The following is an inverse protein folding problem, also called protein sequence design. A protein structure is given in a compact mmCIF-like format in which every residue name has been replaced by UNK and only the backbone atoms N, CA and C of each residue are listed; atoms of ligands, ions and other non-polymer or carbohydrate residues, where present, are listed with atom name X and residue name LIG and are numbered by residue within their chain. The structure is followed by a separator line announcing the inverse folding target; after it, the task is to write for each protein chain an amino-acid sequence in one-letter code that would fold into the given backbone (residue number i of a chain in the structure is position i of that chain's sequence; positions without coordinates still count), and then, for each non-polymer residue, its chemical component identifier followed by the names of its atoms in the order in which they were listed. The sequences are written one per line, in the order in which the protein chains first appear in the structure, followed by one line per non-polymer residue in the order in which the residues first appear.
data_IF_272663550449
#
_entry.id   IF_272663550449
#
_cell.length_a   1.000
_cell.length_b   1.000
_cell.length_c   1.000
_cell.angle_alpha   90.00
_cell.angle_beta   90.00
_cell.angle_gamma   90.00
#
_symmetry.space_group_name_H-M   'P 1'
#
loop_
_entity.id
_entity.type
_entity.pdbx_description
1 polymer ?
#
# COMPACT_ATOMS: atom_id res chain seq x y z
N UNK A 1 1.35 -13.43 24.11
CA UNK A 1 0.34 -12.95 22.69
C UNK A 1 -0.14 -13.77 22.77
N UNK A 2 -1.59 -13.68 22.49
CA UNK A 2 -2.38 -14.37 22.22
C UNK A 2 -2.31 -15.32 21.00
N UNK A 3 -2.10 -16.91 21.01
CA UNK A 3 -1.88 -17.35 19.45
C UNK A 3 -3.21 -17.26 19.03
N UNK A 4 -2.85 -16.75 17.66
CA UNK A 4 -4.41 -16.51 16.60
C UNK A 4 -4.04 -17.79 16.39
N UNK A 5 -5.10 -18.34 16.28
CA UNK A 5 -5.37 -20.10 15.38
C UNK A 5 -5.22 -19.82 13.91
N UNK A 6 -4.45 -20.40 13.61
CA UNK A 6 -3.64 -20.34 12.32
C UNK A 6 -5.39 -20.17 10.69
N UNK A 7 -5.61 -19.17 10.32
CA UNK A 7 -6.35 -19.00 9.61
C UNK A 7 -6.81 -20.26 8.52
N UNK A 8 -8.08 -20.96 8.48
CA UNK A 8 -7.57 -21.91 7.99
C UNK A 8 -8.50 -21.46 6.43
N UNK A 9 -7.68 -22.33 5.78
CA UNK A 9 -8.38 -22.19 3.89
C UNK A 9 -9.53 -22.91 3.96
N UNK A 10 -10.40 -22.54 2.65
CA UNK A 10 -11.30 -23.45 2.31
C UNK A 10 -10.91 -25.06 2.35
N UNK A 11 -11.76 -25.67 3.02
CA UNK A 11 -11.08 -27.21 2.63
C UNK A 11 -11.78 -27.29 1.44
N UNK A 12 -10.98 -28.47 0.70
CA UNK A 12 -11.17 -29.14 -0.29
C UNK A 12 -10.50 -30.62 -0.90
N UNK A 13 -11.06 -31.49 -1.09
CA UNK A 13 -11.05 -32.85 -0.70
C UNK A 13 -9.88 -33.32 -1.89
N UNK A 14 -9.88 -32.67 -3.41
CA UNK A 14 -8.77 -32.38 -4.27
C UNK A 14 -7.46 -32.14 -4.41
N UNK A 15 -7.22 -30.94 -3.29
CA UNK A 15 -6.01 -29.71 -3.34
C UNK A 15 -5.68 -29.83 -1.70
N UNK A 16 -4.77 -29.96 -1.29
CA UNK A 16 -4.25 -30.07 0.06
C UNK A 16 -3.85 -28.21 0.82
N UNK A 17 -5.23 -28.04 0.87
CA UNK A 17 -5.06 -26.57 1.58
C UNK A 17 -3.83 -26.06 2.33
N UNK A 18 -3.86 -27.13 3.45
CA UNK A 18 -2.64 -27.25 4.62
C UNK A 18 -1.10 -26.86 4.41
N UNK A 19 -1.22 -27.19 2.98
CA UNK A 19 0.21 -27.23 2.38
C UNK A 19 0.06 -25.66 1.51
N UNK A 20 -0.62 -25.43 1.47
CA UNK A 20 -1.03 -23.98 0.37
C UNK A 20 -0.93 -22.78 1.74
N UNK A 21 -1.47 -22.79 3.15
CA UNK A 21 -1.56 -22.00 3.94
C UNK A 21 -0.38 -22.18 4.82
N UNK A 22 0.79 -23.39 4.75
CA UNK A 22 1.91 -23.22 4.95
C UNK A 22 3.18 -22.00 3.98
N UNK A 23 2.39 -21.88 2.74
CA UNK A 23 3.60 -21.60 1.91
C UNK A 23 4.28 -19.99 2.66
N UNK A 24 3.55 -18.95 2.91
CA UNK A 24 4.23 -18.24 4.31
C UNK A 24 4.86 -18.16 5.61
N UNK A 25 4.55 -19.10 6.21
CA UNK A 25 5.31 -19.76 7.29
C UNK A 25 6.74 -19.28 7.77
N UNK A 26 7.66 -19.46 6.14
CA UNK A 26 9.13 -19.00 6.45
C UNK A 26 9.30 -18.27 5.22
N UNK A 27 9.22 -17.00 5.40
CA UNK A 27 9.52 -16.01 4.34
C UNK A 27 10.36 -14.95 5.25
N UNK A 28 11.45 -15.18 3.82
CA UNK A 28 12.78 -13.94 4.02
C UNK A 28 12.36 -12.68 3.30
N UNK A 29 11.23 -13.02 2.53
CA UNK A 29 11.20 -11.27 1.28
C UNK A 29 9.99 -11.65 0.88
N UNK A 30 9.53 -10.36 0.36
CA UNK A 30 7.72 -10.41 -0.23
C UNK A 30 7.72 -11.36 -1.18
N UNK A 31 8.72 -12.49 -1.50
CA UNK A 31 8.40 -12.91 -3.48
C UNK A 31 6.92 -13.65 -3.33
N UNK A 32 7.02 -14.72 -1.76
CA UNK A 32 6.00 -15.41 -2.31
C UNK A 32 4.67 -14.86 -2.26
N UNK A 33 4.13 -13.68 -1.50
CA UNK A 33 3.40 -13.31 -1.90
C UNK A 33 2.74 -12.57 -2.74
N UNK A 34 3.94 -11.61 -3.45
CA UNK A 34 3.05 -11.17 -4.81
C UNK A 34 3.18 -11.92 -6.10
N UNK A 35 4.36 -13.04 -5.81
CA UNK A 35 4.03 -14.10 -6.62
C UNK A 35 2.19 -14.72 -6.58
N UNK A 36 1.86 -15.19 -5.31
CA UNK A 36 0.74 -15.73 -5.06
C UNK A 36 -0.22 -14.79 -5.74
N UNK A 37 -0.18 -13.38 -5.68
CA UNK A 37 -1.46 -12.16 -6.03
C UNK A 37 -1.15 -12.28 -7.20
N UNK A 38 0.35 -12.25 -8.39
CA UNK A 38 0.44 -12.66 -9.89
C UNK A 38 -0.53 -13.89 -9.92
N UNK A 39 -0.53 -15.13 -9.39
CA UNK A 39 -0.56 -15.80 -9.67
C UNK A 39 -2.31 -15.92 -10.01
N UNK A 40 -2.88 -15.52 -8.98
CA UNK A 40 -4.44 -15.61 -8.36
C UNK A 40 -5.07 -14.42 -9.57
N UNK A 41 -4.26 -13.12 -10.07
CA UNK A 41 -4.71 -11.96 -11.25
C UNK A 41 -4.91 -13.02 -12.69
N UNK A 42 -3.55 -13.76 -13.30
CA UNK A 42 -3.67 -14.73 -14.02
C UNK A 42 -4.81 -16.30 -14.00
N UNK A 43 -5.18 -16.68 -13.00
CA UNK A 43 -6.50 -17.53 -13.02
C UNK A 43 -7.99 -16.47 -13.09
N UNK A 44 -7.78 -15.69 -12.44
CA UNK A 44 -9.30 -14.90 -12.68
C UNK A 44 -9.56 -14.07 -14.24
N UNK A 45 -8.41 -14.48 -14.85
CA UNK A 45 -8.19 -13.95 -16.52
C UNK A 45 -8.72 -15.58 -17.19
N UNK A 46 -8.66 -16.58 -16.33
CA UNK A 46 -8.97 -18.34 -17.45
C UNK A 46 -7.93 -18.40 -17.82
N UNK A 47 -6.76 -18.48 -17.37
CA UNK A 47 -5.53 -19.14 -17.65
C UNK A 47 -4.97 -20.25 -17.15
N UNK A 48 -4.86 -20.98 -17.93
CA UNK A 48 -3.96 -22.29 -17.52
C UNK A 48 -3.03 -22.97 -17.72
N UNK A 49 -2.67 -22.30 -18.80
CA UNK A 49 -1.03 -22.17 -18.94
C UNK A 49 -0.26 -20.74 -19.18
N UNK A 50 0.32 -20.37 -17.85
CA UNK A 50 0.82 -19.05 -17.57
C UNK A 50 2.28 -18.87 -17.87
N UNK A 51 1.98 -17.82 -18.52
CA UNK A 51 4.02 -17.20 -19.57
C UNK A 51 4.41 -16.62 -17.95
N UNK A 52 5.98 -17.11 -17.70
CA UNK A 52 6.83 -16.49 -16.18
C UNK A 52 6.81 -15.21 -16.13
N UNK A 53 7.02 -14.62 -17.62
CA UNK A 53 7.24 -13.23 -18.08
C UNK A 53 5.50 -12.50 -17.55
N UNK A 54 4.56 -13.19 -17.93
CA UNK A 54 3.37 -12.44 -17.10
C UNK A 54 3.60 -12.32 -15.57
N UNK A 55 3.74 -13.61 -14.95
CA UNK A 55 3.83 -13.30 -13.35
C UNK A 55 5.17 -12.69 -13.02
N UNK A 56 5.77 -12.19 -13.30
CA UNK A 56 6.56 -11.35 -12.91
C UNK A 56 6.94 -10.33 -12.88
N UNK A 57 6.13 -9.83 -14.48
CA UNK A 57 5.24 -8.64 -14.28
C UNK A 57 4.10 -7.97 -13.89
N UNK A 58 3.31 -9.44 -13.01
CA UNK A 58 2.34 -8.82 -12.17
C UNK A 58 2.92 -8.84 -10.40
N UNK A 59 4.14 -9.42 -10.04
CA UNK A 59 4.35 -9.20 -9.29
C UNK A 59 4.46 -8.04 -9.03
N UNK A 60 5.45 -7.01 -10.10
CA UNK A 60 6.07 -6.04 -10.01
C UNK A 60 4.60 -5.28 -9.59
N UNK A 61 3.59 -5.73 -10.80
CA UNK A 61 2.34 -4.50 -11.27
C UNK A 61 1.85 -4.47 -9.68
N UNK A 62 1.62 -5.85 -8.92
CA UNK A 62 0.66 -5.68 -7.39
C UNK A 62 1.00 -4.64 -6.41
N UNK A 63 2.77 -4.92 -6.73
CA UNK A 63 3.41 -4.23 -5.27
C UNK A 63 3.81 -2.73 -5.90
N UNK A 64 3.47 -2.01 -6.87
CA UNK A 64 3.63 -0.93 -7.48
C UNK A 64 3.37 0.05 -6.73
N UNK A 65 2.16 0.03 -5.99
CA UNK A 65 1.51 0.94 -5.72
C UNK A 65 2.14 1.18 -4.08
N UNK A 66 2.13 0.15 -3.67
CA UNK A 66 3.36 -0.55 -1.91
C UNK A 66 4.45 0.69 -2.06
N UNK A 67 5.30 0.30 -3.19
CA UNK A 67 6.70 0.96 -3.27
C UNK A 67 6.70 2.35 -3.23
N UNK A 68 5.99 2.84 -4.72
CA UNK A 68 6.61 3.58 -5.08
C UNK A 68 5.19 4.79 -4.55
N UNK A 69 4.16 4.72 -4.34
CA UNK A 69 3.01 5.57 -4.02
C UNK A 69 3.37 5.65 -2.25
N UNK A 70 2.95 4.34 -1.39
CA UNK A 70 2.67 4.85 0.20
C UNK A 70 4.57 4.29 0.38
N UNK A 71 5.57 4.23 -0.28
CA UNK A 71 7.03 4.01 -0.06
C UNK A 71 7.17 2.87 1.24
N UNK A 72 6.26 2.21 1.25
CA UNK A 72 6.83 0.95 2.04
C UNK A 72 7.86 0.03 2.09
N UNK A 73 8.71 0.18 2.78
CA UNK A 73 9.82 -0.63 3.08
C UNK A 73 9.79 -2.03 2.98
N UNK A 74 10.10 -2.96 1.81
CA UNK A 74 10.15 -4.48 2.12
C UNK A 74 11.32 -5.12 2.53
N UNK A 75 11.67 -4.13 3.12
CA UNK A 75 13.92 -4.45 3.89
C UNK A 75 14.39 -4.35 2.69
N UNK A 76 16.03 -4.05 3.47
CA UNK A 76 17.59 -4.18 2.67
C UNK A 76 16.87 -4.62 1.30
N UNK A 77 17.44 -6.00 2.14
CA UNK A 77 17.57 -7.24 1.35
C UNK A 77 16.37 -8.07 0.11
N UNK A 78 15.25 -7.46 -0.09
CA UNK A 78 14.18 -7.34 -0.65
C UNK A 78 14.58 -7.04 -1.98
N UNK A 79 14.76 -7.77 -2.98
CA UNK A 79 15.15 -7.72 -4.24
C UNK A 79 13.90 -6.91 -5.33
N UNK A 80 12.55 -7.35 -5.19
CA UNK A 80 11.47 -6.80 -5.24
C UNK A 80 11.56 -5.21 -5.32
N UNK A 81 11.44 -5.17 -4.42
CA UNK A 81 11.82 -3.35 -3.90
C UNK A 81 12.73 -3.01 -4.81
N UNK A 82 14.01 -3.22 -4.79
CA UNK A 82 15.06 -2.45 -5.77
C UNK A 82 14.55 -2.89 -7.23
N UNK A 83 13.98 -4.02 -7.35
CA UNK A 83 13.86 -4.28 -9.64
C UNK A 83 12.66 -3.35 -9.50
N UNK A 84 11.36 -2.39 -8.55
CA UNK A 84 10.16 -1.70 -8.67
C UNK A 84 10.98 -0.81 -8.91
N UNK A 85 12.15 -0.07 -8.18
CA UNK A 85 12.37 1.07 -8.13
C UNK A 85 12.43 1.08 -9.62
N UNK A 86 14.11 0.46 -10.29
CA UNK A 86 14.50 0.65 -11.07
C UNK A 86 14.01 0.26 -12.32
N UNK A 87 12.75 -0.79 -12.19
CA UNK A 87 11.92 -0.53 -13.73
C UNK A 87 11.00 0.90 -13.38
N UNK A 88 10.59 1.67 -12.85
CA UNK A 88 9.86 2.80 -12.65
C UNK A 88 11.08 3.96 -13.29
N UNK A 89 12.34 3.50 -12.91
CA UNK A 89 13.23 4.54 -14.12
C UNK A 89 13.12 4.39 -15.62
N UNK A 90 13.80 2.72 -15.44
CA UNK A 90 13.60 2.51 -17.16
C UNK A 90 12.39 2.37 -18.17
N UNK A 91 11.56 2.37 -17.52
CA UNK A 91 9.98 2.43 -18.00
C UNK A 91 9.30 4.13 -18.23
N UNK A 92 9.53 4.27 -17.12
CA UNK A 92 9.07 6.11 -17.06
C UNK A 92 8.19 5.99 -16.73
N UNK A 93 7.39 5.17 -15.50
CA UNK A 93 6.08 5.26 -15.13
C UNK A 93 5.85 5.98 -13.98
N UNK A 94 4.77 6.37 -13.81
CA UNK A 94 4.50 7.27 -13.09
C UNK A 94 4.30 6.71 -11.73
N UNK A 95 4.45 6.88 -10.21
CA UNK A 95 4.59 6.41 -8.85
C UNK A 95 3.14 6.04 -8.53
N UNK A 96 2.07 6.47 -9.17
CA UNK A 96 0.44 6.21 -9.12
C UNK A 96 -0.21 5.57 -10.40
N UNK A 97 0.55 5.03 -11.09
CA UNK A 97 -0.19 4.08 -12.65
C UNK A 97 -0.35 2.65 -12.08
N UNK A 98 -1.61 2.42 -12.88
CA UNK A 98 -2.34 1.47 -12.43
C UNK A 98 -1.83 0.55 -12.52
N UNK A 99 -2.57 -0.92 -11.64
CA UNK A 99 -1.66 -1.81 -11.77
C UNK A 99 -1.67 -3.03 -13.38
N UNK A 100 -2.62 -2.37 -14.16
CA UNK A 100 -2.63 -2.74 -15.37
C UNK A 100 -1.84 -2.39 -16.18
N UNK A 101 -1.86 -1.16 -16.27
CA UNK A 101 -1.09 -0.12 -16.93
C UNK A 101 0.58 -0.56 -16.77
N UNK A 102 1.24 -0.46 -15.54
CA UNK A 102 2.54 -1.35 -15.16
C UNK A 102 2.85 -2.80 -15.80
N UNK A 103 1.74 -3.49 -15.61
CA UNK A 103 1.89 -4.86 -16.29
C UNK A 103 1.85 -4.74 -17.60
N UNK A 104 0.97 -4.07 -18.53
CA UNK A 104 1.21 -4.07 -19.87
C UNK A 104 2.37 -3.24 -20.40
N UNK A 105 2.80 -2.42 -19.55
CA UNK A 105 4.33 -1.82 -20.28
C UNK A 105 5.18 -2.78 -19.91
N UNK A 106 5.50 -3.57 -18.89
CA UNK A 106 6.38 -5.04 -18.30
C UNK A 106 6.69 -5.59 -19.33
N UNK A 107 5.14 -5.95 -19.82
CA UNK A 107 5.27 -7.42 -20.65
C UNK A 107 5.38 -6.90 -21.82
N UNK A 108 4.91 -5.54 -22.48
CA UNK A 108 4.86 -5.82 -23.95
C UNK A 108 6.67 -4.72 -23.99
N UNK A 109 6.99 -4.52 -22.92
CA UNK A 109 8.85 -3.96 -23.49
C UNK A 109 9.81 -4.78 -24.03
N UNK A 110 10.24 -3.88 -24.99
CA UNK A 110 11.05 -4.23 -25.53
C UNK A 110 12.82 -4.21 -25.43
N UNK A 111 13.01 -3.56 -23.98
CA UNK A 111 13.75 -3.15 -23.42
C UNK A 111 14.87 -4.06 -23.14
N UNK A 112 15.68 -4.84 -23.37
CA UNK A 112 16.95 -5.67 -22.86
C UNK A 112 17.34 -5.40 -20.75
N UNK A 113 16.94 -4.04 -20.70
CA UNK A 113 17.81 -4.20 -19.36
C UNK A 113 16.43 -4.44 -18.48
N UNK A 114 15.27 -3.99 -19.08
CA UNK A 114 13.88 -4.51 -18.44
C UNK A 114 13.81 -5.78 -18.53
N UNK A 115 13.72 -7.02 -19.51
CA UNK A 115 13.67 -7.73 -19.45
C UNK A 115 14.22 -8.80 -18.32
N UNK A 116 15.93 -7.91 -18.22
CA UNK A 116 17.01 -8.89 -17.30
C UNK A 116 16.26 -8.46 -16.39
N UNK A 117 15.89 -7.73 -15.60
CA UNK A 117 15.49 -7.44 -14.32
C UNK A 117 14.45 -8.31 -13.86
N UNK A 118 13.20 -8.66 -14.89
CA UNK A 118 12.10 -9.73 -14.83
C UNK A 118 12.43 -10.54 -14.78
N UNK A 119 13.45 -11.40 -15.72
CA UNK A 119 14.08 -12.91 -15.71
C UNK A 119 14.87 -13.32 -14.59
N UNK A 120 15.09 -11.73 -13.50
CA UNK A 120 15.92 -12.01 -12.16
C UNK A 120 14.85 -13.09 -11.46
N UNK A 121 14.08 -12.68 -11.21
CA UNK A 121 12.65 -13.41 -10.46
C UNK A 121 12.58 -15.10 -10.29
N UNK A 122 12.93 -15.53 -11.77
CA UNK A 122 13.21 -17.16 -12.45
C UNK A 122 13.92 -17.75 -11.61
N UNK A 123 15.35 -17.17 -11.13
CA UNK A 123 16.29 -17.78 -10.07
C UNK A 123 15.65 -18.51 -8.78
N UNK A 124 14.63 -17.75 -8.25
CA UNK A 124 14.04 -18.23 -7.00
C UNK A 124 12.86 -18.06 -6.57
N UNK A 125 11.88 -17.71 -7.51
CA UNK A 125 10.25 -17.54 -6.95
C UNK A 125 9.64 -18.40 -7.14
N UNK A 126 9.59 -19.27 -8.69
CA UNK A 126 8.48 -20.09 -9.12
C UNK A 126 8.69 -21.62 -8.28
N UNK A 127 9.78 -21.63 -8.37
CA UNK A 127 10.59 -23.33 -7.47
C UNK A 127 10.32 -23.61 -6.02
N UNK A 128 10.29 -21.85 -5.54
CA UNK A 128 11.17 -21.58 -4.21
C UNK A 128 9.31 -21.65 -3.61
N UNK A 129 8.21 -21.23 -4.02
CA UNK A 129 6.72 -21.38 -3.81
C UNK A 129 6.49 -22.68 -3.58
N UNK A 130 6.69 -23.66 -4.51
CA UNK A 130 6.51 -25.05 -4.47
C UNK A 130 7.01 -25.81 -3.43
N UNK A 131 7.74 -25.30 -2.31
CA UNK A 131 8.58 -25.74 -1.36
C UNK A 131 7.72 -26.67 0.01
N UNK A 132 6.41 -26.09 0.02
CA UNK A 132 5.49 -27.04 0.56
C UNK A 132 5.06 -28.45 0.33
N UNK A 133 4.96 -28.25 -1.06
CA UNK A 133 4.77 -29.42 -2.27
C UNK A 133 5.82 -30.85 -2.10
N UNK A 134 6.91 -30.57 -2.65
CA UNK A 134 8.09 -30.13 -2.76
C UNK A 134 9.57 -30.86 -2.20
N UNK A 135 9.49 -30.06 -1.56
CA UNK A 135 10.74 -30.21 -0.34
C UNK A 135 11.37 -28.66 -1.12
N UNK A 136 12.93 -28.61 0.03
CA UNK A 136 13.78 -27.94 -1.04
C UNK A 136 14.83 -28.26 -1.38
N UNK A 137 14.53 -28.30 -2.72
CA UNK A 137 15.44 -29.32 -3.74
C UNK A 137 16.30 -28.12 -4.71
N UNK A 138 16.80 -28.58 -5.33
CA UNK A 138 17.36 -27.97 -6.47
C UNK A 138 16.35 -27.85 -7.19
N UNK A 139 17.04 -26.58 -8.03
CA UNK A 139 15.77 -25.70 -8.78
C UNK A 139 15.17 -26.81 -9.85
N UNK A 140 16.63 -28.02 -10.67
CA UNK A 140 16.13 -28.56 -11.63
C UNK A 140 15.03 -29.68 -11.01
N UNK A 141 15.54 -30.28 -9.93
CA UNK A 141 14.76 -31.58 -9.08
C UNK A 141 13.00 -30.77 -8.76
N UNK A 142 12.99 -30.02 -8.39
CA UNK A 142 11.70 -29.14 -8.02
C UNK A 142 10.98 -29.16 -9.32
N UNK A 143 11.43 -29.03 -10.33
CA UNK A 143 10.82 -29.13 -11.81
C UNK A 143 11.04 -30.57 -12.16
N UNK A 144 11.45 -31.02 -11.83
CA UNK A 144 10.85 -32.11 -12.77
C UNK A 144 10.17 -32.98 -11.56
N UNK A 145 9.76 -32.73 -10.21
CA UNK A 145 8.84 -33.32 -9.26
C UNK A 145 7.52 -32.65 -9.22
N UNK A 146 7.07 -31.33 -9.90
CA UNK A 146 6.09 -30.44 -10.14
C UNK A 146 5.53 -31.29 -11.44
N UNK A 147 6.47 -31.51 -12.47
CA UNK A 147 6.10 -31.93 -13.86
C UNK A 147 5.36 -33.32 -13.56
N UNK A 148 5.80 -34.08 -12.96
CA UNK A 148 5.82 -35.62 -12.53
C UNK A 148 4.46 -35.77 -11.60
N UNK A 149 4.01 -34.47 -10.78
CA UNK A 149 2.90 -34.29 -9.84
C UNK A 149 2.85 -34.55 -8.89
N UNK A 150 4.02 -34.79 -8.14
CA UNK A 150 4.98 -34.84 -6.56
C UNK A 150 4.26 -34.27 -5.91
N UNK A 151 2.89 -35.12 -4.82
CA UNK A 151 2.47 -34.36 -4.02
C UNK A 151 1.04 -33.25 -4.53
N UNK A 152 0.60 -33.24 -5.77
CA UNK A 152 0.09 -32.75 -6.31
C UNK A 152 -0.22 -31.37 -6.21
N UNK A 153 1.20 -30.73 -6.82
CA UNK A 153 1.59 -28.91 -6.26
C UNK A 153 0.52 -28.29 -7.34
N UNK A 154 0.14 -27.16 -7.46
CA UNK A 154 -0.61 -26.28 -7.78
C UNK A 154 -0.50 -26.10 -9.12
N UNK A 155 0.71 -26.46 -9.46
CA UNK A 155 1.14 -26.18 -10.99
C UNK A 155 2.42 -27.03 -11.22
N UNK A 156 2.60 -27.35 -12.41
CA UNK A 156 3.79 -28.11 -13.08
C UNK A 156 4.72 -26.58 -13.63
N UNK A 157 6.22 -26.54 -13.72
CA UNK A 157 7.21 -25.54 -13.37
C UNK A 157 8.05 -26.25 -15.05
N UNK A 158 7.55 -25.33 -16.16
CA UNK A 158 8.65 -25.13 -17.58
C UNK A 158 9.72 -24.26 -17.74
N UNK A 159 10.37 -24.47 -18.47
CA UNK A 159 11.41 -23.19 -18.40
C UNK A 159 10.99 -21.72 -18.65
N UNK A 160 9.54 -21.71 -19.45
CA UNK A 160 8.98 -20.38 -19.92
C UNK A 160 7.61 -20.16 -19.08
N UNK A 161 7.03 -21.36 -18.98
CA UNK A 161 5.83 -21.11 -18.81
C UNK A 161 5.88 -22.03 -17.22
N UNK A 162 4.59 -21.77 -16.85
CA UNK A 162 3.70 -23.07 -15.64
C UNK A 162 2.48 -23.41 -16.23
N UNK A 163 2.11 -24.84 -16.14
CA UNK A 163 0.73 -25.59 -16.47
C UNK A 163 0.20 -25.84 -14.73
N UNK A 164 -0.93 -25.00 -14.68
CA UNK A 164 -1.80 -25.39 -13.50
C UNK A 164 -2.52 -26.61 -13.66
N UNK A 165 -2.55 -27.76 -12.34
CA UNK A 165 -3.30 -28.86 -12.72
C UNK A 165 -4.77 -27.83 -11.97
N UNK A 166 -5.81 -28.90 -13.09
CA UNK A 166 -6.78 -28.78 -12.98
C UNK A 166 -7.82 -28.78 -11.45
N UNK A 167 -7.88 -29.82 -10.48
CA UNK A 167 -7.99 -29.18 -9.23
C UNK A 167 -7.84 -27.89 -8.48
N UNK A 168 -6.33 -27.40 -8.74
CA UNK A 168 -5.91 -26.50 -8.45
C UNK A 168 -6.04 -24.82 -9.30
N UNK A 169 -6.68 -25.08 -10.46
CA UNK A 169 -6.95 -24.36 -11.25
C UNK A 169 -8.52 -24.20 -10.71
N UNK A 170 -9.60 -25.04 -10.01
CA UNK A 170 -11.07 -24.79 -10.16
C UNK A 170 -11.57 -24.19 -8.73
N UNK A 171 -10.05 -24.73 -7.59
CA UNK A 171 -9.66 -23.66 -6.31
C UNK A 171 -9.58 -22.73 -6.44
N UNK A 172 -8.60 -22.51 -7.00
CA UNK A 172 -8.35 -20.81 -7.32
C UNK A 172 -9.20 -20.07 -7.55
N UNK A 173 -9.74 -20.33 -8.71
CA UNK A 173 -10.72 -19.56 -9.19
C UNK A 173 -12.30 -19.82 -8.27
N UNK A 174 -12.48 -20.53 -7.54
CA UNK A 174 -13.81 -20.77 -6.52
C UNK A 174 -13.44 -19.60 -5.54
N UNK A 175 -11.88 -19.50 -5.37
CA UNK A 175 -11.78 -19.03 -3.88
C UNK A 175 -10.53 -17.83 -3.53
N UNK A 176 -11.04 -17.25 -5.37
CA UNK A 176 -9.70 -16.25 -5.48
C UNK A 176 -9.87 -14.74 -4.52
N UNK A 177 -10.93 -15.13 -4.17
CA UNK A 177 -10.81 -13.17 -3.15
C UNK A 177 -10.85 -13.92 -1.60
N UNK A 178 -10.84 -15.14 -1.60
CA UNK A 178 -10.12 -15.55 0.00
C UNK A 178 -9.11 -15.63 0.17
N UNK A 179 -8.45 -15.87 -1.25
CA UNK A 179 -7.20 -16.35 -1.14
C UNK A 179 -6.05 -15.74 -1.23
N UNK A 180 -6.49 -13.96 -2.10
CA UNK A 180 -6.14 -13.00 -2.35
C UNK A 180 -6.35 -12.16 -0.86
N UNK A 181 -7.04 -12.49 0.00
CA UNK A 181 -7.49 -11.83 1.39
C UNK A 181 -6.03 -12.73 2.40
N UNK A 182 -6.31 -13.49 2.23
CA UNK A 182 -5.70 -14.59 3.21
C UNK A 182 -3.75 -13.51 2.92
N UNK A 183 -3.42 -14.23 1.37
CA UNK A 183 -1.93 -13.52 0.51
C UNK A 183 -1.81 -12.32 1.44
N UNK A 184 -2.62 -11.36 1.70
CA UNK A 184 -2.66 -10.03 2.11
C UNK A 184 -2.50 -9.89 3.29
N UNK A 185 -3.16 -10.59 4.20
CA UNK A 185 -3.27 -10.24 5.33
C UNK A 185 -1.52 -11.06 6.20
N UNK A 186 -0.96 -12.17 5.59
CA UNK A 186 0.32 -12.68 5.95
C UNK A 186 1.67 -11.17 5.29
N UNK A 187 1.10 -10.83 3.85
CA UNK A 187 1.94 -9.73 3.47
C UNK A 187 1.76 -8.62 4.80
N UNK A 188 0.96 -8.25 5.31
CA UNK A 188 0.81 -7.16 6.19
C UNK A 188 1.33 -7.22 7.29
N UNK A 189 1.04 -8.24 7.75
CA UNK A 189 2.12 -9.19 9.26
C UNK A 189 3.83 -8.95 8.61
N UNK A 190 4.10 -9.79 7.41
CA UNK A 190 5.25 -9.83 6.90
C UNK A 190 5.76 -7.43 7.28
N UNK A 191 5.22 -7.08 6.46
CA UNK A 191 5.37 -6.20 6.63
C UNK A 191 5.53 -4.94 7.37
N UNK A 192 4.77 -5.04 8.46
CA UNK A 192 4.59 -4.51 9.66
C UNK A 192 5.70 -4.61 10.81
N UNK A 193 6.43 -5.94 10.49
CA UNK A 193 7.68 -6.20 11.42
C UNK A 193 8.83 -5.58 10.55
N UNK A 194 8.44 -4.82 9.49
CA UNK A 194 9.91 -3.90 8.64
C UNK A 194 9.53 -2.36 8.86
N UNK A 195 8.56 -2.17 8.79
CA UNK A 195 7.51 -1.35 9.27
C UNK A 195 6.67 -0.61 10.51
N UNK A 196 7.48 -0.75 11.79
CA UNK A 196 6.54 -0.77 12.88
C UNK A 196 6.14 0.48 13.55
N UNK A 197 6.76 1.69 12.82
CA UNK A 197 6.23 2.77 13.00
C UNK A 197 5.56 3.42 11.77
N UNK A 198 5.27 3.00 10.82
CA UNK A 198 4.47 3.39 9.44
C UNK A 198 2.95 3.08 10.20
N UNK A 199 2.13 4.42 9.79
CA UNK A 199 0.91 3.81 9.93
C UNK A 199 -0.03 3.01 8.89
N UNK A 200 -0.77 2.91 9.49
CA UNK A 200 -1.95 1.73 8.59
C UNK A 200 -1.12 1.05 7.21
N UNK A 201 -0.30 0.04 7.47
CA UNK A 201 0.05 -0.88 6.30
C UNK A 201 -1.30 -1.51 5.48
N UNK A 202 -1.86 -1.98 6.48
CA UNK A 202 -2.68 -2.75 5.94
C UNK A 202 -3.71 -1.85 4.45
N UNK A 203 -4.00 -1.02 4.56
CA UNK A 203 -4.70 0.38 3.39
C UNK A 203 -3.56 0.99 2.14
N UNK A 204 -2.26 0.42 2.56
CA UNK A 204 -0.88 0.70 1.67
C UNK A 204 -0.73 -0.54 0.82
N UNK A 205 -1.83 -1.64 0.86
CA UNK A 205 -1.13 -2.87 0.16
C UNK A 205 -2.02 -2.75 -1.14
N UNK A 206 -3.26 -2.05 -1.10
CA UNK A 206 -3.85 -2.04 -2.46
C UNK A 206 -4.40 -0.87 -2.95
N UNK A 207 -3.89 -0.61 -4.07
CA UNK A 207 -4.58 0.91 -4.78
C UNK A 207 -5.89 0.90 -4.15
N UNK A 208 -6.50 2.04 -3.86
CA UNK A 208 -8.32 2.17 -3.69
C UNK A 208 -8.46 2.88 -5.14
N UNK A 209 -9.39 1.83 -6.00
CA UNK A 209 -10.10 2.00 -6.71
C UNK A 209 -10.72 3.68 -7.13
N UNK A 210 -10.85 4.19 -5.67
CA UNK A 210 -11.34 5.50 -5.91
C UNK A 210 -10.89 6.05 -4.43
N UNK A 211 -10.08 6.99 -4.47
CA UNK A 211 -10.06 7.67 -3.29
C UNK A 211 -10.95 8.61 -2.23
N UNK A 212 -11.56 8.51 -1.51
CA UNK A 212 -12.84 9.61 -1.01
C UNK A 212 -12.30 10.40 -1.30
N UNK A 213 -14.22 10.87 -1.57
CA UNK A 213 -14.28 12.49 -1.70
C UNK A 213 -14.22 13.35 -0.38
N UNK A 214 -13.34 14.35 -0.23
CA UNK A 214 -12.59 14.86 0.99
C UNK A 214 -14.00 15.81 0.66
N UNK A 215 -15.14 16.37 0.14
CA UNK A 215 -16.26 16.83 0.12
C UNK A 215 -17.28 16.95 1.27
N UNK A 216 -17.31 15.81 2.36
CA UNK A 216 -17.68 15.60 3.36
C UNK A 216 -17.03 16.48 4.77
N UNK A 217 -16.11 16.43 4.40
CA UNK A 217 -14.82 17.23 5.54
C UNK A 217 -14.76 18.60 5.07
N UNK A 218 -14.89 19.18 4.08
CA UNK A 218 -14.76 20.13 3.52
C UNK A 218 -16.57 20.80 4.33
N UNK A 219 -17.61 20.51 3.57
CA UNK A 219 -18.75 20.67 3.74
C UNK A 219 -19.67 21.07 5.24
N UNK A 220 -19.10 20.10 6.02
CA UNK A 220 -19.66 19.87 7.15
C UNK A 220 -18.76 20.04 8.17
N UNK A 221 -17.51 20.37 8.21
CA UNK A 221 -16.52 21.28 9.35
C UNK A 221 -15.70 22.11 8.49
N UNK A 222 -14.96 22.24 7.28
CA UNK A 222 -14.18 23.44 7.20
C UNK A 222 -15.19 24.70 6.74
N UNK A 223 -15.98 24.35 5.52
CA UNK A 223 -16.67 25.59 5.42
C UNK A 223 -17.91 26.51 6.42
N UNK A 224 -18.32 25.31 7.83
CA UNK A 224 -18.55 26.37 8.41
C UNK A 224 -17.45 26.78 9.65
N UNK A 225 -16.54 26.66 9.56
CA UNK A 225 -15.12 26.93 9.99
C UNK A 225 -15.26 28.54 9.42
N UNK A 226 -15.03 28.58 7.97
CA UNK A 226 -14.93 29.60 7.26
C UNK A 226 -16.20 30.44 7.30
N UNK A 227 -17.52 30.14 7.21
CA UNK A 227 -18.14 31.35 7.97
C UNK A 227 -18.47 32.07 8.65
N UNK A 228 -18.02 31.31 9.76
CA UNK A 228 -17.59 31.83 11.51
C UNK A 228 -17.06 33.02 11.05
N UNK A 229 -15.77 32.36 10.13
CA UNK A 229 -14.66 33.13 10.42
C UNK A 229 -14.63 34.46 9.44
N UNK A 230 -15.20 34.35 8.49
CA UNK A 230 -15.86 35.20 7.12
C UNK A 230 -14.18 35.32 6.52
N UNK A 231 -14.09 34.00 5.97
CA UNK A 231 -12.90 33.73 5.57
C UNK A 231 -11.25 33.52 6.47
N UNK A 232 -10.41 32.37 6.26
CA UNK A 232 -9.12 32.47 6.27
C UNK A 232 -8.11 32.90 5.67
N UNK A 233 -6.93 32.33 6.24
CA UNK A 233 -5.69 33.07 5.11
C UNK A 233 -4.91 31.40 5.25
N UNK A 234 -4.60 30.74 4.05
CA UNK A 234 -3.47 29.73 4.37
C UNK A 234 -2.15 30.17 4.69
N UNK A 235 -1.71 29.01 5.49
CA UNK A 235 -0.76 29.28 6.07
C UNK A 235 0.87 29.20 5.73
N UNK A 236 0.33 28.48 4.11
CA UNK A 236 1.28 28.17 3.42
C UNK A 236 1.72 29.71 2.75
N UNK A 237 0.51 30.41 2.16
CA UNK A 237 0.62 31.37 1.25
C UNK A 237 0.22 33.00 1.62
N UNK A 238 -0.56 33.00 2.91
CA UNK A 238 -1.02 34.34 3.17
C UNK A 238 -2.34 34.50 2.36
N UNK A 239 -2.25 33.52 0.93
CA UNK A 239 -3.81 33.79 0.48
C UNK A 239 -4.62 33.79 1.20
N UNK A 240 -5.58 34.90 0.89
CA UNK A 240 -7.34 35.16 1.93
C UNK A 240 -8.19 34.04 0.98
N UNK A 241 -8.76 33.08 1.74
CA UNK A 241 -9.69 31.48 1.33
C UNK A 241 -11.50 32.18 1.83
N UNK A 242 -11.86 31.78 1.29
CA UNK A 242 -13.28 31.92 0.99
C UNK A 242 -13.99 30.60 1.07
N UNK A 243 -15.22 30.18 1.68
CA UNK A 243 -16.17 29.09 1.01
C UNK A 243 -16.07 28.80 -0.43
N UNK A 244 -15.46 27.57 -0.86
CA UNK A 244 -15.91 26.94 -2.37
C UNK A 244 -14.25 27.58 -2.93
N UNK A 245 -13.40 28.41 -3.14
CA UNK A 245 -11.96 28.89 -3.03
C UNK A 245 -10.94 28.08 -2.73
N UNK A 246 -10.99 27.29 -1.57
CA UNK A 246 -9.85 26.35 -1.05
C UNK A 246 -9.91 24.87 -1.45
N UNK A 247 -9.17 24.22 -1.27
CA UNK A 247 -9.04 23.00 -1.20
C UNK A 247 -8.46 22.09 0.23
N UNK A 248 -8.70 20.82 0.26
CA UNK A 248 -8.17 20.36 1.12
C UNK A 248 -6.50 19.61 1.55
N UNK A 249 -6.16 20.21 2.31
CA UNK A 249 -4.64 19.90 2.64
C UNK A 249 -4.45 18.98 3.31
N UNK A 250 -3.64 17.79 3.28
CA UNK A 250 -2.74 17.53 4.02
C UNK A 250 -1.90 17.73 4.89
N UNK A 251 -1.40 17.96 6.02
CA UNK A 251 -0.34 18.50 6.52
C UNK A 251 0.50 17.58 6.62
N UNK A 252 0.40 16.61 7.30
CA UNK A 252 1.38 15.15 6.76
C UNK A 252 0.64 14.65 5.07
N UNK A 253 1.17 13.88 4.56
CA UNK A 253 0.95 13.58 3.34
C UNK A 253 0.01 12.66 3.02
N UNK A 254 -0.89 12.20 2.63
CA UNK A 254 -1.86 11.33 2.88
C UNK A 254 -1.68 9.88 2.18
N UNK A 255 -0.35 9.65 1.25
CA UNK A 255 1.15 8.79 1.29
C UNK A 255 1.47 8.09 2.35
N UNK A 256 2.00 8.69 3.20
CA UNK A 256 2.20 8.81 4.72
C UNK A 256 0.94 7.90 5.90
N UNK A 257 0.35 8.76 5.83
CA UNK A 257 -0.79 8.46 6.64
C UNK A 257 -1.95 8.02 6.50
N UNK A 258 -2.10 7.82 5.06
CA UNK A 258 -3.19 7.10 4.51
C UNK A 258 -4.52 6.77 4.68
N UNK A 259 -5.34 7.72 5.91
CA UNK A 259 -6.30 8.64 6.88
C UNK A 259 -6.99 9.68 6.21
N UNK A 260 -7.94 9.80 6.35
CA UNK A 260 -8.35 11.42 6.14
C UNK A 260 -8.83 11.99 7.37
N UNK A 261 -8.32 11.90 8.40
CA UNK A 261 -8.23 12.31 9.96
C UNK A 261 -8.35 14.09 9.69
N UNK A 262 -9.68 14.50 10.15
CA UNK A 262 -9.73 15.97 10.28
C UNK A 262 -8.23 16.80 10.93
N UNK A 263 -7.80 16.11 12.52
CA UNK A 263 -6.71 16.80 12.91
C UNK A 263 -5.30 16.72 12.17
N UNK A 264 -5.57 16.36 10.61
CA UNK A 264 -4.69 16.48 9.62
C UNK A 264 -5.29 17.34 8.24
N UNK A 265 -6.09 17.38 8.26
CA UNK A 265 -6.81 18.22 6.87
C UNK A 265 -6.81 20.20 7.38
N UNK A 266 -6.72 21.11 6.36
CA UNK A 266 -6.82 22.46 6.75
C UNK A 266 -6.67 22.78 5.10
N UNK A 267 -7.83 23.25 5.07
CA UNK A 267 -8.12 24.37 3.85
C UNK A 267 -6.50 24.81 3.43
N UNK A 268 -6.22 24.71 2.33
CA UNK A 268 -5.40 25.53 1.42
C UNK A 268 -5.40 26.01 0.56
N UNK A 269 -4.40 26.93 -0.30
CA UNK A 269 -4.54 28.01 -1.44
C UNK A 269 -4.54 26.27 -2.66
N UNK A 270 -5.58 26.49 -3.90
CA UNK A 270 -5.22 25.06 -4.50
C UNK A 270 -4.27 24.97 -5.43
N UNK A 271 -3.47 26.12 -5.90
CA UNK A 271 -2.23 26.12 -6.66
C UNK A 271 -0.73 25.51 -5.87
N UNK A 272 -1.09 25.90 -4.42
CA UNK A 272 -0.11 25.46 -3.74
C UNK A 272 -0.07 23.84 -2.90
N UNK A 273 -1.67 23.59 -2.95
CA UNK A 273 -1.69 22.26 -2.46
C UNK A 273 -0.81 21.46 -3.73
N UNK A 274 -1.49 21.71 -5.27
CA UNK A 274 -1.01 20.82 -6.33
C UNK A 274 0.76 20.80 -6.28
N UNK A 275 1.15 21.94 -5.64
CA UNK A 275 2.79 22.07 -5.72
C UNK A 275 3.64 21.30 -4.56
N UNK A 276 2.65 21.37 -3.34
CA UNK A 276 3.06 20.46 -1.79
C UNK A 276 3.04 18.70 -2.46
N UNK A 277 2.20 18.89 -2.99
CA UNK A 277 1.79 17.31 -3.36
C UNK A 277 2.12 16.19 -2.29
N UNK A 278 3.00 15.01 -2.17
CA UNK A 278 3.20 14.30 -1.10
C UNK A 278 4.84 15.03 -0.40
N UNK A 279 4.85 16.40 -0.43
CA UNK A 279 6.43 16.57 0.23
C UNK A 279 5.62 16.96 2.04
N UNK A 280 6.44 16.33 3.08
CA UNK A 280 6.58 17.00 4.57
C UNK A 280 6.49 18.24 4.48
N UNK A 281 5.68 18.88 5.26
CA UNK A 281 5.88 20.65 5.94
C UNK A 281 7.13 20.41 6.93
N UNK A 282 7.71 21.48 6.80
CA UNK A 282 8.72 21.96 7.82
C UNK A 282 8.20 22.30 8.96
N UNK A 283 8.16 21.78 10.06
CA UNK A 283 7.46 21.65 11.21
C UNK A 283 7.68 23.26 12.01
N UNK A 284 9.21 23.60 11.86
CA UNK A 284 9.63 24.90 12.49
C UNK A 284 8.99 26.49 11.69
N UNK A 285 8.56 26.15 10.46
CA UNK A 285 8.17 26.79 9.60
C UNK A 285 6.68 27.01 9.95
N UNK A 286 5.62 25.94 9.97
CA UNK A 286 4.44 25.70 9.48
C UNK A 286 3.71 25.56 10.76
N UNK A 287 4.60 24.61 11.98
CA UNK A 287 3.71 24.27 13.02
C UNK A 287 2.60 25.13 13.73
N UNK A 288 3.01 26.32 14.12
CA UNK A 288 2.49 26.97 15.33
C UNK A 288 1.21 27.81 14.21
N UNK A 289 1.22 27.85 12.89
CA UNK A 289 0.16 28.83 12.42
C UNK A 289 -0.76 27.29 12.17
N UNK A 290 -0.71 25.96 12.04
CA UNK A 290 -0.74 24.76 11.71
C UNK A 290 -2.05 24.78 12.73
N UNK A 291 -1.14 24.63 14.06
CA UNK A 291 -1.89 24.34 15.70
C UNK A 291 -3.31 25.63 15.75
N UNK A 292 -2.70 26.87 15.37
CA UNK A 292 -3.77 28.02 15.90
C UNK A 292 -4.97 27.63 14.84
N UNK A 293 -4.91 27.30 13.70
CA UNK A 293 -5.60 26.60 12.91
C UNK A 293 -6.66 26.22 13.13
N UNK A 294 -5.94 24.91 13.43
CA UNK A 294 -6.97 23.67 13.74
C UNK A 294 -7.45 23.93 15.28
N UNK A 295 -6.87 24.39 16.38
CA UNK A 295 -7.37 24.94 17.48
C UNK A 295 -8.57 25.90 17.25
N UNK A 296 -8.37 26.84 16.95
CA UNK A 296 -9.90 27.80 16.41
C UNK A 296 -10.84 27.34 15.79
N UNK A 297 -10.55 26.38 14.88
CA UNK A 297 -11.90 25.34 14.25
C UNK A 297 -12.40 24.69 15.28
N UNK A 298 -11.82 23.79 15.87
CA UNK A 298 -12.23 22.49 16.69
C UNK A 298 -13.09 23.81 17.73
N UNK A 299 -12.71 24.91 18.25
CA UNK A 299 -13.71 25.80 19.27
C UNK A 299 -14.63 26.29 18.42
N UNK A 300 -14.54 26.69 17.26
CA UNK A 300 -15.64 26.79 16.59
C UNK A 300 -16.71 25.78 16.21
N UNK A 301 -16.58 24.92 15.89
CA UNK A 301 -17.36 23.87 15.54
C UNK A 301 -18.06 23.31 17.01
N UNK A 302 -17.05 22.83 18.48
CA UNK A 302 -17.98 22.55 19.43
C UNK A 302 -18.89 23.57 20.45
N UNK A 303 -18.84 25.08 19.47
CA UNK A 303 -19.88 25.58 19.95
C UNK A 303 -20.71 25.83 19.39
N UNK A 304 -20.91 25.73 17.83
CA UNK A 304 -22.14 25.52 16.41
C UNK A 304 -22.89 24.27 16.41
N UNK A 305 -21.25 23.32 16.01
CA UNK A 305 -21.92 21.58 16.06
C UNK A 305 -21.52 20.72 17.19
N UNK A 306 -21.25 20.83 18.29
CA UNK A 306 -21.02 20.33 19.52
C UNK A 306 -20.72 18.70 19.09
N UNK A 307 -22.01 18.25 18.27
CA UNK A 307 -22.19 16.64 17.63
C UNK A 307 -21.30 16.42 16.42
N UNK A 308 -20.62 17.21 16.01
CA UNK A 308 -20.19 17.11 14.89
C UNK A 308 -19.21 15.86 15.05
N UNK A 309 -19.42 15.02 13.96
CA UNK A 309 -18.77 13.52 14.43
C UNK A 309 -16.99 13.67 14.13
N UNK A 310 -16.80 14.50 13.33
CA UNK A 310 -15.21 14.80 12.96
C UNK A 310 -14.53 15.41 14.28
N UNK A 311 -14.79 15.71 15.49
CA UNK A 311 -14.35 15.84 16.43
C UNK A 311 -13.49 14.63 17.26
N UNK A 312 -14.40 13.23 16.84
CA UNK A 312 -13.70 12.58 17.50
C UNK A 312 -12.57 12.05 17.03
N UNK A 313 -12.61 12.28 15.85
CA UNK A 313 -10.67 12.32 15.11
C UNK A 313 -9.64 12.86 15.72
N UNK A 314 -10.07 14.16 16.49
CA UNK A 314 -9.34 14.59 17.27
C UNK A 314 -8.79 14.08 18.72
N UNK A 315 -9.47 13.45 19.18
CA UNK A 315 -9.21 12.11 20.23
C UNK A 315 -7.93 11.52 20.06
N UNK A 316 -7.45 11.19 18.52
CA UNK A 316 -5.90 10.50 19.08
C UNK A 316 -4.92 11.45 18.71
N UNK A 317 -5.09 12.69 18.90
CA UNK A 317 -4.22 13.96 19.34
C UNK A 317 -4.16 14.22 20.95
N UNK A 318 -5.59 14.58 21.56
CA UNK A 318 -5.49 14.40 22.28
C UNK A 318 -6.83 13.96 23.26
N UNK A 319 -6.76 12.12 23.82
CA UNK A 319 -7.50 11.85 24.50
C UNK A 319 -8.41 12.63 25.76
N UNK A 320 -7.89 13.54 26.18
CA UNK A 320 -8.53 14.28 27.31
C UNK A 320 -9.19 15.63 26.41
N UNK A 321 -9.17 15.97 24.75
CA UNK A 321 -10.14 16.72 24.14
C UNK A 321 -9.06 18.12 24.74
N UNK A 322 -8.49 17.98 25.71
CA UNK A 322 -7.77 19.84 25.32
C UNK A 322 -6.09 19.47 24.14
N UNK A 323 -6.48 20.47 23.80
CA UNK A 323 -5.75 20.18 22.40
C UNK A 323 -4.59 21.20 22.53
N UNK A 324 -3.40 21.09 23.57
CA UNK A 324 -2.46 21.42 24.18
C UNK A 324 -1.48 21.75 22.39
N UNK A 325 -0.81 23.18 21.96
CA UNK A 325 0.35 22.83 20.97
C UNK A 325 1.22 21.41 21.27
N UNK A 326 1.50 20.93 22.74
CA UNK A 326 2.51 20.00 23.45
C UNK A 326 1.92 18.80 22.81
N UNK A 327 0.23 18.44 22.88
CA UNK A 327 -0.09 17.03 22.47
C UNK A 327 -0.05 17.29 20.74
N UNK A 328 -0.25 18.30 20.09
CA UNK A 328 0.08 18.25 18.56
C UNK A 328 1.56 17.42 18.44
N UNK A 329 2.32 18.68 19.05
CA UNK A 329 3.95 18.19 18.40
C UNK A 329 4.21 16.82 19.30
N UNK A 330 3.68 16.17 20.30
CA UNK A 330 4.10 14.62 20.52
C UNK A 330 3.55 13.95 19.65
N UNK A 331 2.44 14.28 18.24
CA UNK A 331 1.99 13.67 17.73
C UNK A 331 2.90 13.65 15.90
N UNK A 332 2.56 15.09 15.53
CA UNK A 332 3.36 14.91 14.69
C UNK A 332 4.98 14.95 14.24
N UNK A 333 5.59 15.32 14.96
CA UNK A 333 7.00 15.69 14.82
C UNK A 333 7.12 13.74 15.08
N UNK A 334 6.79 12.91 15.70
CA UNK A 334 7.27 11.44 15.20
C UNK A 334 6.67 10.83 13.50
N UNK A 335 5.49 11.43 13.75
CA UNK A 335 5.42 10.89 12.44
C UNK A 335 6.16 11.94 11.51
N UNK A 336 6.15 13.13 11.61
CA UNK A 336 6.74 13.73 9.70
C UNK A 336 8.44 13.31 10.18
N UNK A 337 9.40 12.78 11.17
CA UNK A 337 10.49 12.14 11.38
C UNK A 337 10.69 10.40 10.71
N UNK A 338 9.57 9.94 10.88
CA UNK A 338 9.24 8.44 10.09
C UNK A 338 9.25 8.43 8.68
N UNK A 339 8.22 9.44 8.22
CA UNK A 339 7.92 9.86 7.04
C UNK A 339 9.27 10.41 5.98
N UNK A 340 10.31 11.20 6.38
CA UNK A 340 11.73 11.73 6.07
C UNK A 340 12.51 10.73 5.86
N UNK A 341 12.38 9.49 6.84
CA UNK A 341 13.16 8.48 6.90
C UNK A 341 12.59 7.21 5.87
N UNK A 342 11.70 7.41 5.55
CA UNK A 342 10.82 6.82 4.28
C UNK A 342 11.02 6.96 3.35
N UNK A 343 11.50 8.27 2.93
CA UNK A 343 12.07 8.48 1.44
C UNK A 343 10.70 10.18 1.47
N UNK A 344 10.30 10.40 2.12
CA UNK A 344 9.68 11.76 1.93
C UNK A 344 10.34 12.55 2.10
N UNK A 345 10.06 13.81 0.98
CA UNK A 345 10.94 15.02 0.93
C UNK A 345 10.05 16.16 1.59
N UNK A 346 10.90 17.27 2.28
CA UNK A 346 10.34 18.53 3.26
C UNK A 346 10.27 19.36 1.84
N UNK A 347 8.95 20.09 1.69
CA UNK A 347 8.85 21.21 1.31
C UNK A 347 9.65 22.25 1.01
N UNK A 348 10.84 22.75 -0.09
CA UNK A 348 11.68 23.91 -0.02
C UNK A 348 11.25 24.95 0.20
N UNK A 349 11.50 25.64 0.84
CA UNK A 349 11.06 26.91 1.75
C UNK A 349 11.02 28.17 0.83
#
# INVERSE_FOLDING_TARGET
MPILKPMNLPEDFEVDTGRLSGCFKHTSATYKFYWMLALLSEVEQGKERIEKKALFAGMVSEAWYTVNYFKVSFGANDHLQQAIEKLKDLESLPVDASPETVHRRLLGSKKAKTQRVLRHFDINVPHKFLSPWVGSGSKKGVYALSQHGFNNPPYALYDDHLLLQPAWLQYFRKYAGILRGFCLWHLTLFLQTRNPNVPDVPSKLIRPQRRGSLTPHKKRFWDIVLNELGGMDCIYTGRRLSVGEYDMEHFIPYQFVAHDQMWNLIPADPQFNSRKSDKLPVLADYFDAFYRVQHEAVSIIREVKPKNKYLDDYLQVSPSEDLSPAAYRAVLEPLVTIASNNGFQFMEG
#
